data_IF_090955510247
#
_entry.id   IF_090955510247
#
_cell.length_a   1.000
_cell.length_b   1.000
_cell.length_c   1.000
_cell.angle_alpha   90.00
_cell.angle_beta   90.00
_cell.angle_gamma   90.00
#
_symmetry.space_group_name_H-M   'P 1'
#
loop_
_entity.id
_entity.type
_entity.pdbx_description
1 polymer ?
#
# COMPACT_ATOMS: atom_id res chain seq x y z
N UNK A 1 -31.62 -11.81 5.21
CA UNK A 1 -31.99 -11.91 4.10
C UNK A 1 -31.52 -10.65 3.54
N UNK A 2 -30.05 -10.10 3.69
CA UNK A 2 -29.26 -8.95 3.19
C UNK A 2 -27.75 -9.01 3.32
N UNK A 3 -27.59 -9.99 2.57
CA UNK A 3 -26.12 -10.51 2.31
C UNK A 3 -25.95 -10.76 0.71
N UNK A 4 -26.83 -11.17 -0.29
CA UNK A 4 -26.25 -11.21 -1.43
C UNK A 4 -26.16 -9.46 -2.45
N UNK A 5 -26.33 -8.71 -1.70
CA UNK A 5 -26.43 -7.50 -2.57
C UNK A 5 -24.51 -6.86 -2.54
N UNK A 6 -24.13 -7.56 -1.71
CA UNK A 6 -22.57 -6.81 -1.14
C UNK A 6 -21.27 -7.13 -2.04
N UNK A 7 -21.81 -8.58 -2.10
CA UNK A 7 -21.04 -9.80 -2.99
C UNK A 7 -21.29 -9.11 -4.82
N UNK A 8 -22.26 -9.11 -4.85
CA UNK A 8 -22.69 -8.63 -6.49
C UNK A 8 -21.28 -7.38 -6.79
N UNK A 9 -21.95 -6.25 -6.13
CA UNK A 9 -20.54 -5.37 -6.14
C UNK A 9 -19.23 -5.30 -6.15
N UNK A 10 -18.44 -6.53 -5.40
CA UNK A 10 -17.27 -6.88 -5.48
C UNK A 10 -16.81 -7.32 -6.84
N UNK A 11 -17.63 -8.37 -7.41
CA UNK A 11 -17.54 -9.00 -8.32
C UNK A 11 -17.51 -8.42 -9.71
N UNK A 12 -17.89 -7.04 -10.03
CA UNK A 12 -17.93 -6.40 -11.15
C UNK A 12 -16.63 -5.09 -11.36
N UNK A 13 -16.13 -5.26 -10.12
CA UNK A 13 -14.85 -4.75 -9.41
C UNK A 13 -13.61 -4.93 -10.22
N UNK A 14 -13.67 -6.29 -10.07
CA UNK A 14 -12.51 -7.12 -10.58
C UNK A 14 -12.18 -7.37 -11.83
N UNK A 15 -12.93 -6.68 -12.74
CA UNK A 15 -12.89 -6.90 -13.99
C UNK A 15 -12.18 -5.31 -14.79
N UNK A 16 -12.66 -4.29 -13.74
CA UNK A 16 -12.09 -2.91 -14.38
C UNK A 16 -11.20 -1.98 -13.49
N UNK A 17 -10.58 -3.18 -12.00
CA UNK A 17 -9.19 -2.85 -11.56
C UNK A 17 -8.31 -3.35 -12.67
N UNK A 18 -8.25 -4.02 -13.18
CA UNK A 18 -6.83 -4.82 -14.11
C UNK A 18 -7.07 -4.17 -14.86
N UNK A 19 -7.58 -3.48 -15.42
CA UNK A 19 -7.48 -2.57 -17.18
C UNK A 19 -6.92 -1.01 -16.19
N UNK A 20 -7.24 -0.31 -15.31
CA UNK A 20 -7.25 0.96 -14.69
C UNK A 20 -5.82 0.45 -14.13
N UNK A 21 -5.15 -0.58 -14.20
CA UNK A 21 -4.09 -0.94 -13.28
C UNK A 21 -2.52 -0.91 -14.04
N UNK A 22 -3.29 -1.75 -15.37
CA UNK A 22 -1.92 -1.25 -16.45
C UNK A 22 -2.26 0.11 -17.08
N UNK A 23 -3.60 0.81 -17.21
CA UNK A 23 -3.73 2.36 -18.20
C UNK A 23 -2.72 3.26 -16.82
N UNK A 24 -2.87 2.95 -15.41
CA UNK A 24 -1.88 3.84 -14.70
C UNK A 24 -0.43 3.11 -14.70
N UNK A 25 0.25 2.16 -15.03
CA UNK A 25 1.34 1.40 -15.19
C UNK A 25 1.76 2.68 -16.72
N UNK A 26 0.91 2.46 -17.40
CA UNK A 26 1.76 3.19 -18.83
C UNK A 26 1.14 4.77 -18.61
N UNK A 27 1.06 5.45 -17.81
CA UNK A 27 0.52 6.77 -17.53
C UNK A 27 1.64 7.02 -16.77
N UNK A 28 2.36 6.33 -15.39
CA UNK A 28 3.29 6.59 -15.01
C UNK A 28 5.22 6.39 -16.25
N UNK A 29 4.44 5.68 -17.01
CA UNK A 29 5.38 5.56 -17.69
C UNK A 29 5.72 7.08 -19.02
N UNK A 30 4.83 7.82 -19.20
CA UNK A 30 4.46 8.63 -19.87
C UNK A 30 5.09 10.13 -19.20
N UNK A 31 5.01 10.23 -17.81
CA UNK A 31 5.22 10.95 -16.86
C UNK A 31 6.38 11.35 -16.27
N UNK A 32 7.38 10.16 -16.84
CA UNK A 32 8.47 9.87 -16.23
C UNK A 32 9.51 10.73 -17.76
N UNK A 33 9.20 11.00 -18.75
CA UNK A 33 9.74 11.74 -19.82
C UNK A 33 9.68 13.22 -19.38
N UNK A 34 9.52 13.89 -18.28
CA UNK A 34 10.01 15.47 -18.42
C UNK A 34 11.50 15.95 -17.80
N UNK A 35 12.42 16.82 -18.51
CA UNK A 35 13.36 16.50 -18.81
C UNK A 35 13.76 18.25 -17.74
N UNK A 36 13.81 17.70 -16.49
CA UNK A 36 14.22 18.94 -15.27
C UNK A 36 15.25 18.12 -14.46
N UNK A 37 16.55 17.52 -14.86
CA UNK A 37 17.32 17.07 -14.07
C UNK A 37 18.83 17.47 -15.06
N UNK A 38 19.07 18.53 -14.66
CA UNK A 38 20.37 19.31 -14.79
C UNK A 38 20.93 20.27 -12.98
N UNK A 39 21.25 19.06 -12.49
CA UNK A 39 22.02 19.48 -10.96
C UNK A 39 21.91 18.74 -9.50
N UNK A 40 21.44 17.52 -9.58
CA UNK A 40 22.05 16.36 -8.74
C UNK A 40 22.83 15.70 -8.75
N UNK A 41 23.84 15.83 -7.65
CA UNK A 41 25.09 14.95 -7.73
C UNK A 41 24.77 13.84 -6.82
N UNK A 42 23.55 13.08 -6.47
CA UNK A 42 23.27 11.66 -5.88
C UNK A 42 22.49 10.89 -6.63
N UNK A 43 22.90 10.69 -7.89
CA UNK A 43 22.24 10.06 -8.63
C UNK A 43 22.00 8.52 -7.77
N UNK A 44 22.67 8.32 -7.15
CA UNK A 44 22.93 6.52 -6.84
C UNK A 44 22.27 6.40 -5.96
N UNK A 45 21.24 7.47 -4.73
CA UNK A 45 20.79 7.10 -4.02
C UNK A 45 19.18 6.92 -4.83
N UNK A 46 18.92 7.51 -5.58
CA UNK A 46 18.01 7.52 -6.62
C UNK A 46 17.58 5.62 -7.27
N UNK A 47 18.31 5.47 -7.97
CA UNK A 47 19.15 4.15 -8.60
C UNK A 47 18.73 3.38 -7.83
N UNK A 48 18.76 3.16 -6.28
CA UNK A 48 18.90 1.76 -5.45
C UNK A 48 17.43 2.09 -4.74
N UNK A 49 17.09 3.09 -4.61
CA UNK A 49 15.55 3.04 -4.74
C UNK A 49 14.36 2.71 -5.73
N UNK A 50 14.53 2.80 -6.56
CA UNK A 50 14.23 2.66 -7.99
C UNK A 50 14.55 0.78 -7.55
N UNK A 51 15.04 0.45 -7.47
CA UNK A 51 15.44 -1.16 -7.48
C UNK A 51 14.72 -1.95 -6.37
N UNK A 52 14.84 -1.05 -5.22
CA UNK A 52 14.02 -1.70 -4.30
C UNK A 52 12.74 -1.55 -4.27
N UNK A 53 11.89 -0.57 -4.50
CA UNK A 53 10.69 -0.33 -5.68
C UNK A 53 10.90 -1.58 -6.08
N UNK A 54 11.56 -2.15 -7.28
CA UNK A 54 11.13 -3.49 -8.38
C UNK A 54 11.40 -4.49 -7.74
N UNK A 55 12.14 -4.79 -6.28
CA UNK A 55 12.11 -6.58 -5.47
C UNK A 55 10.59 -6.02 -4.69
N UNK A 56 10.40 -5.05 -4.03
CA UNK A 56 9.00 -5.17 -3.33
C UNK A 56 7.73 -5.23 -4.27
N UNK A 57 7.90 -5.03 -5.65
CA UNK A 57 6.68 -5.87 -6.74
C UNK A 57 6.98 -7.52 -6.95
N UNK A 58 8.19 -7.81 -6.76
CA UNK A 58 8.93 -9.27 -6.55
C UNK A 58 8.12 -9.42 -5.47
N UNK A 59 8.59 -9.43 -4.41
CA UNK A 59 7.90 -9.90 -3.39
C UNK A 59 6.68 -9.90 -3.01
N UNK A 60 5.68 -8.78 -3.42
CA UNK A 60 4.22 -8.74 -3.66
C UNK A 60 3.15 -9.61 -4.30
N UNK A 61 4.06 -10.06 -5.63
CA UNK A 61 4.00 -11.29 -6.61
C UNK A 61 3.97 -12.44 -6.04
N UNK A 62 5.20 -12.59 -5.13
CA UNK A 62 5.56 -14.03 -4.26
C UNK A 62 4.91 -14.30 -3.41
N UNK A 63 4.04 -13.42 -2.36
CA UNK A 63 3.36 -13.30 -1.89
C UNK A 63 1.99 -13.75 -1.78
N UNK A 64 1.55 -12.76 -2.82
CA UNK A 64 0.29 -13.02 -3.87
C UNK A 64 0.61 -14.79 -4.00
N UNK A 65 1.32 -14.59 -5.00
CA UNK A 65 1.49 -16.40 -5.57
C UNK A 65 1.90 -17.71 -4.22
N UNK A 66 2.30 -17.10 -2.98
CA UNK A 66 2.11 -18.30 -2.13
C UNK A 66 0.78 -18.11 -1.39
N UNK A 67 0.09 -17.15 -1.37
CA UNK A 67 -1.08 -17.31 -0.57
C UNK A 67 -2.04 -17.82 -1.74
N UNK A 68 -1.89 -18.15 -3.15
CA UNK A 68 -2.76 -18.34 -4.30
C UNK A 68 -2.31 -19.86 -4.32
N UNK A 69 -0.90 -20.38 -4.55
CA UNK A 69 -0.02 -21.94 -4.52
C UNK A 69 -0.04 -22.70 -3.14
N UNK A 70 -0.32 -22.32 -2.14
CA UNK A 70 -0.87 -23.01 -0.73
C UNK A 70 -1.95 -24.08 -0.98
N UNK A 71 -2.47 -23.64 -1.96
CA UNK A 71 -4.11 -24.66 -2.61
C UNK A 71 -3.48 -26.37 -3.13
N UNK A 72 -2.50 -26.07 -3.52
CA UNK A 72 -1.72 -27.26 -4.21
C UNK A 72 -1.32 -28.59 -3.29
N UNK A 73 -0.99 -28.51 -2.21
CA UNK A 73 -0.41 -29.57 -1.12
C UNK A 73 -0.95 -30.25 -0.27
N UNK A 74 -2.52 -29.88 -0.46
CA UNK A 74 -3.93 -30.71 0.09
C UNK A 74 -3.66 -32.07 -0.60
N UNK A 75 -3.82 -31.74 -2.35
CA UNK A 75 -3.90 -32.81 -3.28
C UNK A 75 -3.15 -34.13 -3.71
N UNK A 76 -2.14 -34.16 -2.95
CA UNK A 76 -1.32 -35.44 -2.97
C UNK A 76 -1.02 -36.59 -2.43
N UNK A 77 -2.24 -37.37 -2.63
CA UNK A 77 -3.10 -38.34 -1.88
C UNK A 77 -4.17 -39.29 -2.24
N UNK A 78 -3.57 -39.61 -3.56
CA UNK A 78 -4.77 -40.60 -4.82
C UNK A 78 -4.19 -40.56 -6.54
N UNK A 79 -3.59 -41.34 -6.78
CA UNK A 79 -4.00 -42.64 -6.95
C UNK A 79 -3.37 -43.38 -8.05
N UNK A 80 -2.11 -44.33 -7.94
CA UNK A 80 -1.94 -45.67 -8.80
C UNK A 80 -2.90 -46.68 -9.03
N UNK A 81 -3.80 -46.50 -9.82
CA UNK A 81 -4.77 -46.96 -10.34
C UNK A 81 -5.24 -46.80 -11.43
N UNK A 82 -4.67 -47.77 -12.52
CA UNK A 82 -5.28 -48.05 -13.95
C UNK A 82 -6.36 -48.58 -14.18
N UNK A 83 -7.72 -47.71 -14.99
CA UNK A 83 -8.80 -48.42 -15.38
C UNK A 83 -9.83 -47.19 -15.73
N UNK A 84 -9.50 -47.05 -17.30
CA UNK A 84 -10.23 -46.06 -18.17
C UNK A 84 -11.52 -46.82 -18.56
N UNK A 85 -12.56 -47.24 -17.50
CA UNK A 85 -14.01 -47.28 -18.45
C UNK A 85 -14.97 -47.04 -16.92
N UNK A 86 -14.47 -46.19 -15.89
CA UNK A 86 -15.61 -45.45 -15.13
C UNK A 86 -15.52 -44.29 -14.62
N UNK A 87 -15.10 -43.30 -15.32
CA UNK A 87 -15.09 -41.98 -15.17
C UNK A 87 -16.35 -40.97 -14.64
N UNK A 88 -17.52 -41.50 -16.06
CA UNK A 88 -18.57 -40.94 -16.09
C UNK A 88 -19.79 -41.39 -15.16
N UNK A 89 -19.71 -42.63 -14.05
CA UNK A 89 -20.06 -43.42 -12.37
C UNK A 89 -19.29 -42.86 -11.40
N UNK A 90 -18.23 -42.42 -11.56
CA UNK A 90 -17.52 -42.16 -10.21
C UNK A 90 -17.68 -40.61 -10.26
N UNK A 91 -17.69 -39.70 -11.35
CA UNK A 91 -17.84 -38.31 -11.06
C UNK A 91 -19.04 -38.08 -10.38
N UNK A 92 -20.01 -39.02 -10.52
CA UNK A 92 -20.98 -38.65 -9.94
C UNK A 92 -21.34 -39.43 -8.34
N UNK A 93 -19.93 -40.13 -8.33
CA UNK A 93 -20.69 -40.80 -6.63
C UNK A 93 -19.17 -40.40 -5.69
N UNK A 94 -18.63 -39.53 -6.28
CA UNK A 94 -17.34 -38.44 -5.44
C UNK A 94 -18.07 -37.25 -5.56
N UNK A 95 -19.58 -36.85 -4.06
CA UNK A 95 -19.60 -35.80 -3.45
C UNK A 95 -18.67 -35.32 -2.61
N UNK A 96 -17.36 -34.83 -2.89
CA UNK A 96 -16.39 -34.74 -2.29
C UNK A 96 -17.00 -33.04 -1.96
N UNK A 97 -17.64 -32.59 -0.83
CA UNK A 97 -17.58 -31.39 -0.20
C UNK A 97 -16.75 -30.82 -0.91
N UNK A 98 -16.53 -29.81 -1.93
CA UNK A 98 -15.97 -28.84 -2.87
C UNK A 98 -16.53 -27.79 -2.01
N UNK A 99 -15.58 -27.14 -1.11
CA UNK A 99 -15.52 -26.34 -0.03
C UNK A 99 -15.85 -24.97 -0.98
N UNK A 100 -16.95 -24.37 -1.40
CA UNK A 100 -16.70 -23.03 -2.76
C UNK A 100 -16.64 -21.81 -1.78
N UNK A 101 -17.28 -21.80 -0.75
CA UNK A 101 -16.99 -21.11 0.21
C UNK A 101 -15.87 -20.34 0.64
N UNK A 102 -15.09 -21.05 1.09
CA UNK A 102 -13.24 -20.30 1.27
C UNK A 102 -12.65 -20.34 0.12
N UNK A 103 -12.83 -20.74 -1.21
CA UNK A 103 -11.92 -20.28 -1.82
C UNK A 103 -12.06 -19.02 -2.27
N UNK A 104 -13.21 -18.69 -2.36
CA UNK A 104 -13.93 -17.53 -3.04
C UNK A 104 -13.09 -16.30 -1.71
N UNK A 105 -13.36 -16.56 -0.38
CA UNK A 105 -12.56 -15.70 0.52
C UNK A 105 -11.40 -15.55 0.42
N UNK A 106 -10.36 -16.55 -0.16
CA UNK A 106 -9.30 -16.35 -0.46
C UNK A 106 -8.82 -15.64 -1.19
N UNK A 107 -9.05 -15.79 -2.60
CA UNK A 107 -9.33 -15.30 -3.41
C UNK A 107 -9.69 -13.36 -3.12
N UNK A 108 -10.66 -13.13 -2.91
CA UNK A 108 -11.04 -11.95 -2.01
C UNK A 108 -9.78 -11.29 -1.13
N UNK A 109 -9.18 -12.26 -0.15
CA UNK A 109 -8.25 -11.35 0.63
C UNK A 109 -6.71 -11.18 -0.08
N UNK A 110 -6.68 -12.37 -1.04
CA UNK A 110 -5.17 -12.48 -1.94
C UNK A 110 -5.80 -10.81 -3.02
N UNK A 111 -6.88 -10.16 -3.13
CA UNK A 111 -6.73 -8.99 -3.98
C UNK A 111 -6.42 -8.01 -3.27
N UNK A 112 -7.47 -7.89 -1.69
CA UNK A 112 -7.09 -7.05 -0.54
C UNK A 112 -5.90 -6.81 -0.46
N UNK A 113 -4.97 -7.82 -0.64
CA UNK A 113 -3.65 -7.33 -0.45
C UNK A 113 -2.72 -6.75 -1.16
N UNK A 114 -3.19 -7.50 -2.53
CA UNK A 114 -2.47 -6.44 -3.84
C UNK A 114 -3.02 -5.30 -4.04
N UNK A 115 -3.91 -5.21 -3.34
CA UNK A 115 -4.40 -3.65 -3.76
C UNK A 115 -3.57 -2.58 -2.45
N UNK A 116 -3.75 -3.22 -1.25
CA UNK A 116 -3.09 -2.82 0.02
C UNK A 116 -1.39 -2.22 -0.32
N UNK A 117 -0.81 -3.20 -0.95
CA UNK A 117 0.80 -3.23 -1.60
C UNK A 117 0.75 -2.16 -2.43
N UNK A 118 -0.24 -2.44 -3.59
CA UNK A 118 0.12 -1.59 -5.01
C UNK A 118 -0.25 0.04 -3.78
N UNK A 119 -1.12 0.54 -3.54
CA UNK A 119 -0.89 1.70 -3.00
C UNK A 119 -0.39 1.88 -2.06
N UNK A 120 0.59 0.90 -1.14
CA UNK A 120 1.79 1.64 -0.12
C UNK A 120 2.86 2.07 -1.80
N UNK A 121 3.06 1.02 -2.00
CA UNK A 121 3.76 1.23 -3.25
C UNK A 121 3.99 2.32 -4.07
N UNK A 122 3.03 2.72 -4.16
CA UNK A 122 2.48 4.88 -5.24
C UNK A 122 2.74 5.39 -4.30
N UNK A 123 1.93 5.53 -2.56
CA UNK A 123 3.12 6.26 -1.66
C UNK A 123 4.33 6.51 -1.30
N UNK A 124 5.09 5.35 -1.46
CA UNK A 124 6.17 5.24 -1.09
C UNK A 124 7.06 6.07 -2.51
N UNK A 125 6.50 5.66 -3.81
CA UNK A 125 7.30 6.25 -5.04
C UNK A 125 7.03 7.90 -4.99
N UNK A 126 5.79 8.70 -4.19
CA UNK A 126 5.39 9.88 -4.24
C UNK A 126 6.19 10.29 -3.04
N UNK A 127 6.52 9.49 -2.38
CA UNK A 127 7.39 10.15 -1.33
C UNK A 127 8.90 10.44 -1.69
N UNK A 128 9.48 9.51 -2.20
CA UNK A 128 10.37 9.34 -3.06
C UNK A 128 10.60 10.35 -4.11
N UNK A 129 10.21 10.75 -4.97
CA UNK A 129 9.88 12.14 -5.54
C UNK A 129 9.74 13.25 -5.09
N UNK A 130 9.17 13.44 -3.68
CA UNK A 130 9.00 14.67 -3.01
C UNK A 130 10.19 15.45 -1.98
N UNK A 131 11.06 14.20 -2.08
CA UNK A 131 12.35 14.44 -0.91
C UNK A 131 13.50 14.71 -1.49
N UNK A 132 13.82 13.95 -3.14
CA UNK A 132 15.05 14.35 -3.76
C UNK A 132 14.84 15.77 -4.16
N UNK A 133 13.70 16.24 -4.59
CA UNK A 133 13.75 17.63 -5.20
C UNK A 133 13.66 18.85 -4.24
N UNK A 134 13.99 18.35 -3.18
CA UNK A 134 14.19 19.31 -2.18
C UNK A 134 15.25 20.63 -2.05
N UNK A 135 15.22 21.61 -1.85
CA UNK A 135 16.30 22.35 -1.88
C UNK A 135 16.79 22.63 -0.47
N UNK A 136 18.20 22.35 -0.38
CA UNK A 136 18.56 22.10 1.23
C UNK A 136 19.07 23.56 1.82
N UNK A 137 18.96 24.83 1.47
CA UNK A 137 19.09 25.76 1.44
C UNK A 137 18.36 26.60 2.05
N UNK A 138 18.07 27.67 2.86
CA UNK A 138 17.22 28.57 3.36
C UNK A 138 15.91 27.84 3.68
N UNK A 139 15.82 26.93 3.97
CA UNK A 139 14.38 26.50 4.22
C UNK A 139 14.28 26.26 5.87
N UNK A 140 12.87 26.50 6.00
CA UNK A 140 12.50 26.72 7.72
C UNK A 140 12.89 25.13 8.53
N UNK A 141 13.79 25.33 9.35
CA UNK A 141 14.11 24.25 10.59
C UNK A 141 13.05 22.99 10.73
N UNK A 142 11.82 23.40 10.97
CA UNK A 142 10.66 22.68 10.90
C UNK A 142 10.27 21.76 9.87
N UNK A 143 10.44 22.26 8.34
CA UNK A 143 9.98 22.24 7.41
C UNK A 143 11.03 20.98 6.83
N UNK A 144 12.30 21.01 7.38
CA UNK A 144 13.42 20.37 6.95
C UNK A 144 13.24 19.34 7.79
N UNK A 145 12.72 19.12 8.96
CA UNK A 145 12.80 17.98 9.88
C UNK A 145 11.57 17.23 9.15
N UNK A 146 10.80 17.81 8.82
CA UNK A 146 9.57 16.51 8.22
C UNK A 146 10.24 15.81 7.14
N UNK A 147 10.80 16.46 5.81
CA UNK A 147 11.39 15.47 4.73
C UNK A 147 12.06 14.46 5.52
N UNK A 148 13.46 15.27 6.09
CA UNK A 148 14.22 14.30 6.64
C UNK A 148 13.63 13.19 7.29
N UNK A 149 12.80 13.25 8.69
CA UNK A 149 12.41 11.95 9.10
C UNK A 149 10.81 11.18 8.17
N UNK A 150 10.27 12.01 7.06
CA UNK A 150 9.52 11.25 6.06
C UNK A 150 10.39 10.12 5.60
N UNK A 151 11.93 10.65 4.97
CA UNK A 151 13.01 9.82 4.32
C UNK A 151 13.19 8.79 4.84
N UNK A 152 13.59 9.14 6.42
CA UNK A 152 14.09 8.07 6.86
C UNK A 152 13.08 6.74 7.58
N UNK A 153 11.75 7.27 7.43
CA UNK A 153 10.72 6.16 7.71
C UNK A 153 10.40 5.68 6.65
N UNK A 154 10.30 6.17 5.23
CA UNK A 154 9.76 5.66 4.55
C UNK A 154 11.08 4.79 3.78
N UNK A 155 12.57 4.64 4.36
CA UNK A 155 13.72 4.06 3.81
C UNK A 155 13.49 2.71 5.07
N UNK A 156 12.79 3.04 6.31
CA UNK A 156 12.58 2.08 6.84
C UNK A 156 11.66 1.13 6.44
N UNK A 157 10.69 1.41 5.97
CA UNK A 157 9.34 0.83 5.28
C UNK A 157 9.62 0.13 3.92
N UNK A 158 10.87 0.64 3.27
CA UNK A 158 11.34 0.05 2.26
C UNK A 158 11.84 -1.55 2.13
N UNK A 159 12.63 -1.23 3.51
CA UNK A 159 13.94 -2.00 4.01
C UNK A 159 13.12 -2.87 5.15
N UNK A 160 12.33 -2.83 5.41
CA UNK A 160 11.63 -3.90 6.42
C UNK A 160 10.69 -5.25 5.89
N UNK A 161 11.55 -6.27 5.90
CA UNK A 161 10.59 -7.87 5.57
C UNK A 161 9.66 -7.90 6.26
N UNK A 162 8.63 -8.54 6.00
CA UNK A 162 7.49 -9.07 6.30
C UNK A 162 7.51 -9.85 7.48
N UNK A 163 7.02 -9.75 8.55
CA UNK A 163 7.42 -10.20 9.87
C UNK A 163 6.51 -11.37 9.85
N UNK A 164 6.14 -12.67 9.12
CA UNK A 164 5.46 -13.89 9.27
C UNK A 164 6.21 -14.95 10.20
N UNK A 165 7.10 -14.42 11.35
CA UNK A 165 7.14 -15.66 12.18
C UNK A 165 6.28 -15.81 13.15
N UNK A 166 5.81 -16.75 13.07
CA UNK A 166 4.71 -17.74 13.61
C UNK A 166 5.29 -18.79 14.42
N UNK A 167 5.67 -19.04 15.45
CA UNK A 167 6.14 -20.03 16.02
C UNK A 167 5.14 -21.27 16.26
N UNK A 168 4.18 -22.11 15.30
CA UNK A 168 3.66 -22.41 15.20
C UNK A 168 3.74 -24.09 14.34
N UNK A 169 4.07 -25.38 15.75
CA UNK A 169 4.17 -26.96 15.00
C UNK A 169 2.75 -27.48 15.17
N UNK A 170 2.08 -26.56 14.77
CA UNK A 170 0.58 -27.32 14.31
C UNK A 170 0.42 -27.41 12.62
N UNK A 171 0.29 -27.98 12.03
CA UNK A 171 -0.23 -28.12 10.83
C UNK A 171 -1.72 -27.83 10.62
N UNK A 172 -1.94 -27.14 11.22
CA UNK A 172 -3.73 -26.92 11.09
C UNK A 172 -4.43 -25.98 10.40
N UNK A 173 -5.65 -25.92 10.06
CA UNK A 173 -6.09 -25.26 9.43
C UNK A 173 -6.02 -23.59 9.87
N UNK A 174 -5.80 -23.27 11.04
CA UNK A 174 -5.86 -22.42 11.87
C UNK A 174 -4.81 -21.65 11.60
N UNK A 175 -3.62 -22.02 11.11
CA UNK A 175 -2.51 -21.58 11.15
C UNK A 175 -2.48 -20.52 10.05
N UNK A 176 -2.85 -21.10 9.05
CA UNK A 176 -3.38 -20.39 7.36
C UNK A 176 -4.21 -19.40 7.63
N UNK A 177 -5.69 -19.70 8.18
CA UNK A 177 -6.04 -18.21 9.03
C UNK A 177 -5.58 -17.23 8.99
N UNK A 178 -4.38 -17.13 10.73
CA UNK A 178 -3.85 -16.27 11.35
C UNK A 178 -2.58 -15.77 10.77
N UNK A 179 -2.05 -16.68 9.18
CA UNK A 179 -1.03 -15.99 8.47
C UNK A 179 -1.93 -15.09 7.30
N UNK A 180 -3.07 -15.32 7.46
CA UNK A 180 -3.48 -15.08 6.23
C UNK A 180 -4.18 -13.28 6.78
N UNK A 181 -4.43 -13.38 8.14
CA UNK A 181 -4.85 -12.31 9.18
C UNK A 181 -3.67 -11.04 9.41
N UNK A 182 -2.04 -11.67 9.89
CA UNK A 182 -0.83 -11.10 9.56
C UNK A 182 -0.66 -10.59 8.42
N UNK A 183 -0.82 -11.25 7.33
CA UNK A 183 -0.47 -10.23 6.35
C UNK A 183 -1.26 -8.96 5.77
N UNK A 184 -2.71 -9.69 5.83
CA UNK A 184 -3.64 -8.04 6.06
C UNK A 184 -3.44 -7.24 6.66
N UNK A 185 -2.93 -6.98 7.83
CA UNK A 185 -2.39 -5.91 9.36
C UNK A 185 -1.38 -5.80 8.44
N UNK A 186 -0.37 -6.56 8.21
CA UNK A 186 1.48 -5.72 8.01
C UNK A 186 0.81 -4.85 6.90
N UNK A 187 0.22 -5.33 5.59
CA UNK A 187 0.31 -4.55 4.60
C UNK A 187 -0.85 -3.35 4.94
N UNK A 188 -1.68 -3.40 5.96
CA UNK A 188 -2.50 -2.12 6.37
C UNK A 188 -1.94 -1.03 6.87
N UNK A 189 -0.85 -1.80 7.76
CA UNK A 189 0.09 -0.82 8.61
C UNK A 189 1.31 -0.44 7.79
N UNK A 190 1.75 -1.08 6.86
CA UNK A 190 2.79 -0.40 5.89
C UNK A 190 1.95 1.06 5.22
N UNK A 191 0.61 0.96 4.44
CA UNK A 191 -0.30 1.46 3.87
C UNK A 191 -0.58 3.03 4.84
N UNK A 192 -1.43 2.33 5.54
CA UNK A 192 -1.53 3.32 6.45
C UNK A 192 0.04 4.21 7.16
N UNK A 193 1.15 3.82 7.54
CA UNK A 193 2.48 4.35 8.13
C UNK A 193 2.75 5.45 6.71
N UNK A 194 3.31 4.62 5.36
CA UNK A 194 3.25 5.65 4.22
C UNK A 194 2.25 6.41 4.16
N UNK A 195 1.22 6.53 4.20
CA UNK A 195 0.09 7.47 3.83
C UNK A 195 0.30 8.90 4.80
N UNK A 196 0.14 7.99 5.91
CA UNK A 196 0.45 9.01 6.75
C UNK A 196 1.79 10.06 6.89
N UNK A 197 2.91 9.13 6.25
CA UNK A 197 4.70 9.93 5.82
C UNK A 197 4.16 11.02 5.00
N UNK A 198 3.72 10.28 3.82
CA UNK A 198 3.10 11.07 2.32
C UNK A 198 2.51 12.31 2.75
N UNK A 199 1.41 12.66 3.69
CA UNK A 199 0.32 14.07 3.91
C UNK A 199 1.47 14.45 4.30
N UNK A 200 2.21 14.47 5.65
CA UNK A 200 3.67 15.67 5.83
C UNK A 200 4.16 16.10 5.06
N UNK A 201 4.88 14.81 4.05
CA UNK A 201 5.52 15.45 3.35
C UNK A 201 5.00 16.60 2.08
N UNK A 202 3.64 15.89 2.08
CA UNK A 202 2.97 16.97 0.86
C UNK A 202 2.79 18.35 1.42
N UNK A 203 2.45 18.51 2.39
CA UNK A 203 2.31 19.86 3.99
C UNK A 203 3.76 20.62 3.43
N UNK A 204 4.38 19.60 3.84
CA UNK A 204 5.95 20.15 3.44
C UNK A 204 6.50 21.23 2.12
N UNK A 205 5.85 20.04 1.44
CA UNK A 205 5.91 20.18 0.03
C UNK A 205 5.08 21.88 -0.12
N UNK A 206 4.04 22.16 -0.41
CA UNK A 206 3.13 23.00 -0.49
C UNK A 206 3.42 24.29 -0.03
N UNK A 207 3.94 24.04 1.27
CA UNK A 207 5.00 25.24 2.36
C UNK A 207 5.82 25.90 1.36
N UNK A 208 7.14 24.76 0.82
CA UNK A 208 7.86 25.39 0.08
C UNK A 208 7.27 26.20 -1.46
N UNK A 209 6.29 25.47 -1.92
CA UNK A 209 5.91 26.37 -3.39
C UNK A 209 4.80 27.40 -2.57
N UNK A 210 4.02 27.07 -1.57
CA UNK A 210 3.74 28.75 -1.26
C UNK A 210 4.66 29.85 -1.19
N UNK A 211 5.51 29.96 -0.07
CA UNK A 211 6.82 30.61 0.24
C UNK A 211 7.26 31.13 -1.17
N UNK A 212 7.61 30.36 -1.69
CA UNK A 212 8.23 30.72 -2.98
C UNK A 212 7.82 31.63 -4.03
N UNK A 213 5.93 30.86 -4.24
CA UNK A 213 5.04 32.26 -4.70
C UNK A 213 4.78 33.58 -3.71
N UNK A 214 5.43 33.76 -2.33
CA UNK A 214 4.90 35.02 -1.99
C UNK A 214 6.79 35.43 -2.29
N UNK A 215 7.57 34.60 -1.85
CA UNK A 215 8.90 35.40 -2.43
C UNK A 215 9.11 35.98 -3.46
N UNK A 216 8.59 35.86 -4.85
CA UNK A 216 7.93 36.41 -6.72
C UNK A 216 7.22 37.55 -6.32
N UNK A 217 6.03 37.12 -6.01
CA UNK A 217 5.17 38.25 -6.42
C UNK A 217 4.16 39.21 -5.08
N UNK A 218 4.98 39.46 -4.01
CA UNK A 218 4.70 40.07 -3.02
C UNK A 218 5.45 41.45 -3.08
N UNK A 219 4.60 42.69 -2.71
CA UNK A 219 4.67 43.56 -2.48
C UNK A 219 5.60 44.16 -1.19
N UNK A 220 6.81 44.73 -0.78
CA UNK A 220 7.52 44.65 0.14
C UNK A 220 7.00 45.22 1.58
N UNK A 221 5.78 46.07 1.52
CA UNK A 221 4.75 46.17 2.24
C UNK A 221 4.03 44.95 3.23
N UNK A 222 3.71 44.37 2.60
CA UNK A 222 2.73 42.71 3.24
C UNK A 222 3.94 41.65 3.44
N UNK A 223 4.96 41.18 2.84
CA UNK A 223 5.60 40.21 2.82
C UNK A 223 5.85 39.71 3.73
N UNK A 224 6.18 40.36 4.96
CA UNK A 224 6.40 39.53 6.50
C UNK A 224 5.01 38.98 6.77
N UNK A 225 3.77 39.63 6.47
CA UNK A 225 2.62 39.15 6.85
C UNK A 225 2.35 37.68 6.20
N UNK A 226 2.29 38.37 4.63
CA UNK A 226 2.33 36.48 4.19
C UNK A 226 3.23 35.65 4.30
N UNK A 227 3.88 35.66 4.68
CA UNK A 227 5.31 35.09 5.20
C UNK A 227 4.42 34.07 6.07
N UNK A 228 4.56 34.65 6.87
CA UNK A 228 3.57 33.98 8.24
C UNK A 228 2.65 33.63 8.40
N UNK A 229 1.57 33.97 7.29
CA UNK A 229 0.58 33.06 7.05
C UNK A 229 0.88 31.87 6.37
N UNK A 230 1.45 31.88 5.46
CA UNK A 230 1.91 30.31 4.85
C UNK A 230 2.75 29.27 5.93
N UNK A 231 3.58 30.17 6.93
CA UNK A 231 4.10 29.60 8.22
C UNK A 231 3.00 28.77 9.08
N UNK A 232 1.89 29.62 9.62
CA UNK A 232 1.48 28.91 10.16
C UNK A 232 0.37 27.88 9.65
N UNK A 233 -0.06 28.02 8.26
CA UNK A 233 -0.71 26.97 7.36
C UNK A 233 -0.46 25.92 7.87
N UNK A 234 0.71 25.89 7.49
CA UNK A 234 2.01 24.48 7.32
C UNK A 234 1.88 24.15 8.66
N UNK A 235 2.05 24.42 9.74
CA UNK A 235 1.47 24.00 11.26
C UNK A 235 0.52 23.48 11.64
N UNK A 236 -0.88 23.99 10.92
CA UNK A 236 -1.71 24.08 10.95
C UNK A 236 -2.07 22.24 9.89
N UNK A 237 -1.84 22.20 8.78
CA UNK A 237 -1.53 20.83 8.04
C UNK A 237 -0.46 19.91 9.09
N UNK A 238 0.35 20.12 9.48
CA UNK A 238 1.20 19.28 10.29
C UNK A 238 0.54 18.83 11.51
N UNK A 239 0.02 19.83 12.15
CA UNK A 239 -1.18 19.07 13.79
C UNK A 239 -1.93 18.67 13.15
N UNK A 240 -2.65 18.41 11.78
CA UNK A 240 -4.13 17.37 11.65
C UNK A 240 -3.79 16.84 11.04
N UNK A 241 -2.56 16.24 11.12
CA UNK A 241 -2.40 14.47 10.37
C UNK A 241 -2.04 13.90 11.79
N UNK A 242 -3.28 13.43 11.66
CA UNK A 242 -3.58 12.07 12.82
C UNK A 242 -3.88 10.74 12.35
N UNK A 243 -3.79 9.64 12.86
CA UNK A 243 -3.82 8.61 12.55
C UNK A 243 -5.69 8.41 12.43
N UNK A 244 -6.08 9.13 13.07
CA UNK A 244 -7.53 9.21 12.47
C UNK A 244 -7.93 9.96 10.99
N UNK A 245 -7.49 10.84 10.97
CA UNK A 245 -7.49 11.45 9.84
C UNK A 245 -7.05 10.34 8.22
N UNK A 246 -5.95 9.94 9.16
CA UNK A 246 -5.43 9.21 7.78
C UNK A 246 -5.93 7.71 7.63
N UNK A 247 -6.76 7.16 8.60
CA UNK A 247 -7.90 6.26 8.70
C UNK A 247 -9.17 6.42 7.28
N UNK A 248 -9.68 7.47 8.47
CA UNK A 248 -10.78 8.30 7.29
C UNK A 248 -10.12 8.75 5.70
N UNK A 249 -9.14 9.09 5.11
CA UNK A 249 -8.82 9.13 4.12
C UNK A 249 -8.82 7.98 3.24
N UNK A 250 -8.24 6.96 3.76
CA UNK A 250 -7.60 5.82 3.14
C UNK A 250 -9.16 4.75 3.14
N UNK A 251 -9.86 5.39 4.22
CA UNK A 251 -11.16 4.35 4.11
C UNK A 251 -12.32 5.19 2.80
N UNK A 252 -12.32 6.45 2.72
CA UNK A 252 -12.79 7.34 1.83
C UNK A 252 -12.09 7.01 0.06
N UNK A 253 -11.12 6.29 0.34
CA UNK A 253 -10.64 6.39 -1.06
C UNK A 253 -10.59 4.93 -1.44
N UNK A 254 -10.95 3.83 -0.69
CA UNK A 254 -11.49 2.71 -0.65
C UNK A 254 -12.60 2.98 -1.03
N UNK A 255 -13.45 3.37 -0.24
CA UNK A 255 -15.54 3.22 -0.81
C UNK A 255 -14.88 3.93 -2.50
N UNK A 256 -14.04 4.97 -2.99
CA UNK A 256 -14.12 5.43 -3.96
C UNK A 256 -13.73 4.52 -5.41
N UNK A 257 -12.79 3.85 -4.78
CA UNK A 257 -12.04 2.45 -5.62
C UNK A 257 -13.06 1.42 -5.65
N UNK A 258 -14.34 1.45 -4.99
CA UNK A 258 -14.93 0.41 -4.66
C UNK A 258 -14.33 -1.31 -4.50
N UNK A 259 -12.97 -1.11 -3.42
CA UNK A 259 -12.81 -1.61 -3.07
C UNK A 259 -12.83 -2.76 -1.96
N UNK A 260 -13.09 -3.87 -1.79
CA UNK A 260 -13.68 -4.61 -0.84
C UNK A 260 -12.81 -4.50 0.58
N UNK A 261 -13.19 -3.95 1.75
CA UNK A 261 -12.76 -4.29 2.91
C UNK A 261 -12.92 -4.75 4.14
N UNK A 262 -13.99 -5.29 3.97
CA UNK A 262 -14.83 -6.02 5.01
C UNK A 262 -14.08 -6.71 6.30
N UNK A 263 -12.72 -7.29 5.64
CA UNK A 263 -11.47 -8.07 6.20
C UNK A 263 -10.49 -7.32 6.47
N UNK A 264 -10.22 -6.22 6.68
CA UNK A 264 -10.10 -4.93 6.94
C UNK A 264 -9.55 -4.89 8.39
N UNK A 265 -8.34 -5.06 9.10
CA UNK A 265 -7.62 -5.13 10.34
C UNK A 265 -8.51 -3.69 11.32
N UNK A 266 -9.01 -3.80 12.10
CA UNK A 266 -9.53 -2.19 12.77
C UNK A 266 -7.84 -1.24 13.15
N UNK A 267 -8.22 0.19 13.41
CA UNK A 267 -7.11 0.94 13.25
C UNK A 267 -6.43 0.70 14.44
N UNK A 268 -6.92 0.80 15.52
CA UNK A 268 -6.15 -0.02 17.15
C UNK A 268 -4.98 -0.70 16.75
N UNK A 269 -5.23 -1.81 15.87
CA UNK A 269 -5.07 -3.45 15.43
C UNK A 269 -3.49 -2.73 14.52
N UNK A 270 -3.74 -2.01 13.77
CA UNK A 270 -2.64 -0.97 12.58
C UNK A 270 -1.75 0.11 13.48
N UNK A 271 -2.42 -0.07 14.77
CA UNK A 271 -0.94 1.09 15.57
C UNK A 271 -0.82 0.51 16.32
N UNK A 272 -1.28 -0.20 17.14
CA UNK A 272 -0.35 -1.44 17.93
C UNK A 272 0.83 -2.44 16.84
N UNK A 273 0.40 -2.37 15.61
CA UNK A 273 1.30 -3.33 15.05
C UNK A 273 2.42 -2.65 14.16
N UNK A 274 2.33 -1.19 13.62
CA UNK A 274 3.48 -0.19 13.51
C UNK A 274 4.18 0.12 14.70
N UNK A 275 3.29 0.34 16.04
CA UNK A 275 4.32 0.79 17.16
C UNK A 275 5.41 -0.35 17.82
N UNK A 276 5.15 -2.13 17.05
CA UNK A 276 5.86 -2.86 17.31
C UNK A 276 7.15 -3.41 16.53
N UNK A 277 7.00 -2.90 14.70
CA UNK A 277 7.59 -3.52 14.14
C UNK A 277 8.24 -2.15 13.53
N UNK A 278 7.98 -0.99 13.37
CA UNK A 278 8.20 0.02 12.46
C UNK A 278 8.38 1.35 13.26
#
# INVERSE_FOLDING_TARGET
MVKEGTQELCYTSTVRSTRVALDFVFALHRDLCCPCIEGMDDFGAATDCLEKLSLLSAESLELAQKLLLKESDIGSATADLEGSEKLDEFVNRAQIPVNHGNRFLDHVLALRVAELINDYRSMLNHIMIHVTGMPLRDVNRSVHTVFIEGYTVAQRLLSASFDLDMTSNSRDFDYTAQLKHRIILDASARRHQAHKVYLSIAAAKRWLLNRSYVLRHSAAKDLDKRLQDVDVLFYEEIHNVSDRVVASNLRAADIRSGYCFDEDPPLNMIISWIQSHY
#
